data_IF_897886083075
#
_entry.id   IF_897886083075
#
_cell.length_a   1.000
_cell.length_b   1.000
_cell.length_c   1.000
_cell.angle_alpha   90.00
_cell.angle_beta   90.00
_cell.angle_gamma   90.00
#
_symmetry.space_group_name_H-M   'P 1'
#
loop_
_entity.id
_entity.type
_entity.pdbx_description
1 polymer ?
#
# COMPACT_ATOMS: atom_id res chain seq x y z
N UNK A 1 15.94 67.59 -32.29
CA UNK A 1 14.53 67.67 -32.14
C UNK A 1 13.68 66.43 -32.43
N UNK A 2 13.94 64.97 -32.80
CA UNK A 2 13.66 64.31 -33.23
C UNK A 2 13.64 62.87 -32.54
N UNK A 3 14.07 62.89 -31.07
CA UNK A 3 14.04 61.49 -29.87
C UNK A 3 12.98 61.97 -28.91
N UNK A 4 11.75 62.64 -29.06
CA UNK A 4 10.74 62.16 -28.23
C UNK A 4 9.35 61.76 -28.78
N UNK A 5 8.99 61.96 -29.77
CA UNK A 5 7.92 61.88 -31.07
C UNK A 5 7.72 59.73 -31.21
N UNK A 6 9.56 59.33 -31.00
CA UNK A 6 9.39 57.83 -31.34
C UNK A 6 8.96 57.14 -30.31
N UNK A 7 9.07 57.69 -28.86
CA UNK A 7 8.45 56.75 -27.86
C UNK A 7 7.31 57.07 -27.14
N UNK A 8 6.33 57.75 -27.90
CA UNK A 8 5.22 58.17 -27.87
C UNK A 8 4.15 56.88 -29.00
N UNK A 9 4.91 56.78 -29.81
CA UNK A 9 4.18 56.04 -31.21
C UNK A 9 4.20 54.59 -30.33
N UNK A 10 5.55 54.02 -29.50
CA UNK A 10 5.44 52.62 -29.72
C UNK A 10 4.18 52.48 -28.28
N UNK A 11 3.56 53.13 -27.22
CA UNK A 11 2.66 52.77 -26.76
C UNK A 11 1.40 52.59 -27.00
N UNK A 12 1.29 53.15 -27.77
CA UNK A 12 -0.57 52.98 -28.81
C UNK A 12 -0.95 51.42 -28.95
N UNK A 13 0.30 50.57 -29.28
CA UNK A 13 0.08 49.54 -30.01
C UNK A 13 -0.04 48.39 -29.12
N UNK A 14 -0.65 48.31 -28.03
CA UNK A 14 -0.85 47.36 -27.05
C UNK A 14 -2.69 47.29 -26.83
N UNK A 15 -2.86 45.70 -27.20
CA UNK A 15 -4.43 45.27 -27.32
C UNK A 15 -4.96 45.31 -26.24
N UNK A 16 -5.68 47.08 -25.38
CA UNK A 16 -6.35 46.34 -24.38
C UNK A 16 -6.79 45.62 -24.54
N UNK A 17 -6.73 44.33 -24.10
CA UNK A 17 -8.31 43.47 -23.51
C UNK A 17 -7.56 41.97 -23.45
N UNK A 18 -6.53 41.80 -23.77
CA UNK A 18 -6.23 40.44 -23.70
C UNK A 18 -5.90 39.72 -22.07
N UNK A 19 -7.13 39.55 -22.17
CA UNK A 19 -7.72 38.72 -20.86
C UNK A 19 -6.44 37.58 -20.72
N UNK A 20 -5.10 37.90 -19.89
CA UNK A 20 -4.62 36.25 -19.90
C UNK A 20 -5.74 34.86 -19.88
N UNK A 21 -5.57 33.97 -20.71
CA UNK A 21 -5.59 32.66 -21.03
C UNK A 21 -5.80 32.39 -19.40
N UNK A 22 -6.45 32.03 -18.56
CA UNK A 22 -6.51 30.92 -17.54
C UNK A 22 -5.35 29.90 -17.64
N UNK A 23 -5.78 29.45 -18.95
CA UNK A 23 -5.18 27.80 -19.15
C UNK A 23 -3.66 28.26 -19.76
N UNK A 24 -3.49 29.36 -20.22
CA UNK A 24 -1.68 29.68 -20.98
C UNK A 24 -0.79 29.89 -19.25
N UNK A 25 -1.93 30.49 -18.62
CA UNK A 25 -1.12 30.60 -16.91
C UNK A 25 -1.02 29.73 -16.52
N UNK A 26 -1.62 28.69 -16.38
CA UNK A 26 -1.90 27.47 -15.51
C UNK A 26 -0.64 26.33 -16.07
N UNK A 27 -0.47 26.24 -17.37
CA UNK A 27 0.60 25.58 -18.54
C UNK A 27 1.90 26.26 -18.05
N UNK A 28 2.17 27.44 -17.86
CA UNK A 28 3.21 28.36 -17.77
C UNK A 28 3.67 27.98 -16.19
N UNK A 29 2.79 28.11 -15.74
CA UNK A 29 2.89 27.17 -14.07
C UNK A 29 3.41 26.10 -14.33
N UNK A 30 2.51 25.59 -14.57
CA UNK A 30 3.43 24.02 -14.86
C UNK A 30 4.68 23.65 -15.25
N UNK A 31 5.19 24.28 -16.55
CA UNK A 31 6.56 24.43 -17.16
C UNK A 31 7.22 24.59 -16.27
N UNK A 32 7.37 25.85 -15.35
CA UNK A 32 8.00 26.35 -14.44
C UNK A 32 7.90 25.79 -12.72
N UNK A 33 7.21 24.83 -12.69
CA UNK A 33 7.52 24.16 -11.61
C UNK A 33 8.22 22.95 -11.68
N UNK A 34 8.13 22.10 -13.38
CA UNK A 34 8.52 21.05 -13.82
C UNK A 34 10.02 21.44 -13.76
N UNK A 35 10.59 22.94 -14.34
CA UNK A 35 12.13 23.26 -14.80
C UNK A 35 12.53 23.21 -13.37
N UNK A 36 11.68 23.70 -12.36
CA UNK A 36 12.28 23.90 -10.97
C UNK A 36 12.57 22.03 -10.51
N UNK A 37 11.73 21.53 -10.57
CA UNK A 37 12.05 20.21 -10.46
C UNK A 37 13.39 19.38 -11.38
N UNK A 38 13.55 19.92 -11.98
CA UNK A 38 14.39 19.42 -12.89
C UNK A 38 16.20 20.61 -12.44
N UNK A 39 16.03 21.06 -11.89
CA UNK A 39 16.85 22.24 -11.32
C UNK A 39 18.07 21.13 -10.45
N UNK A 40 19.58 21.57 -11.14
CA UNK A 40 20.77 20.13 -10.49
C UNK A 40 20.56 20.74 -8.98
N UNK A 41 20.19 21.50 -8.45
CA UNK A 41 20.15 21.76 -7.04
C UNK A 41 18.96 20.71 -6.34
N UNK A 42 17.59 20.60 -6.95
CA UNK A 42 16.68 20.16 -6.73
C UNK A 42 17.20 18.31 -6.32
N UNK A 43 17.79 17.98 -7.60
CA UNK A 43 18.49 16.72 -7.96
C UNK A 43 19.39 16.43 -7.18
N UNK A 44 20.35 17.15 -6.77
CA UNK A 44 21.58 17.23 -5.50
C UNK A 44 20.31 16.74 -4.15
N UNK A 45 19.72 17.32 -4.07
CA UNK A 45 19.12 17.82 -2.72
C UNK A 45 18.43 16.38 -2.48
N UNK A 46 17.52 15.89 -3.86
CA UNK A 46 16.57 14.31 -3.98
C UNK A 46 17.88 13.33 -3.63
N UNK A 47 18.97 13.57 -4.33
CA UNK A 47 20.29 12.45 -3.98
C UNK A 47 20.33 12.33 -2.50
N UNK A 48 20.63 13.36 -1.98
CA UNK A 48 21.39 13.70 -0.53
C UNK A 48 20.32 13.17 0.36
N UNK A 49 18.77 13.30 -0.01
CA UNK A 49 17.69 12.69 0.80
C UNK A 49 18.03 11.23 0.76
N UNK A 50 17.70 10.33 -0.49
CA UNK A 50 17.94 9.22 -0.92
C UNK A 50 18.87 8.39 -0.08
N UNK A 51 20.15 8.78 -0.48
CA UNK A 51 21.60 8.19 0.49
C UNK A 51 21.32 8.20 2.10
N UNK A 52 20.82 9.29 2.70
CA UNK A 52 20.66 9.69 3.75
C UNK A 52 19.67 8.77 4.81
N UNK A 53 18.35 8.43 3.72
CA UNK A 53 17.21 7.51 3.99
C UNK A 53 17.76 5.93 3.89
N UNK A 54 18.55 5.86 2.80
CA UNK A 54 19.62 4.15 2.55
C UNK A 54 19.94 3.75 3.48
N UNK A 55 21.08 4.47 4.31
CA UNK A 55 21.85 4.30 5.40
C UNK A 55 21.37 3.39 5.82
N UNK A 56 20.35 3.34 7.15
CA UNK A 56 19.89 2.34 8.06
C UNK A 56 19.17 1.10 7.35
N UNK A 57 18.90 1.15 5.88
CA UNK A 57 18.26 -0.28 5.56
C UNK A 57 19.94 -1.09 5.29
N UNK A 58 20.73 -0.04 4.32
CA UNK A 58 21.65 -0.51 3.82
C UNK A 58 22.76 -0.91 5.33
N UNK A 59 22.89 -0.49 6.15
CA UNK A 59 23.51 -1.00 7.41
C UNK A 59 22.81 -1.98 7.99
N UNK A 60 21.60 -2.16 8.25
CA UNK A 60 20.83 -3.50 8.52
C UNK A 60 21.00 -4.68 7.32
N UNK A 61 21.29 -4.27 6.15
CA UNK A 61 21.59 -5.39 5.38
C UNK A 61 23.15 -5.95 6.00
N UNK A 62 24.04 -5.17 5.34
CA UNK A 62 25.51 -5.51 6.13
C UNK A 62 25.22 -6.31 7.49
N UNK A 63 24.55 -6.14 8.21
CA UNK A 63 24.41 -6.63 9.64
C UNK A 63 23.83 -7.69 9.54
N UNK A 64 22.77 -7.94 8.39
CA UNK A 64 22.45 -9.43 8.05
C UNK A 64 23.62 -10.69 7.74
N UNK A 65 24.54 -10.15 7.40
CA UNK A 65 25.76 -11.17 6.52
C UNK A 65 26.92 -10.84 8.12
N UNK A 66 27.11 -10.50 9.37
CA UNK A 66 27.41 -10.58 10.23
C UNK A 66 27.61 -11.35 10.57
N UNK A 67 28.71 -11.64 11.77
CA UNK A 67 28.64 -12.68 12.37
C UNK A 67 27.71 -12.52 13.48
N UNK A 68 27.69 -13.05 14.94
CA UNK A 68 26.75 -12.80 15.82
C UNK A 68 27.47 -11.92 16.94
N UNK A 69 29.06 -12.08 17.08
CA UNK A 69 30.12 -11.51 17.65
C UNK A 69 30.23 -10.23 17.33
N UNK A 70 30.17 -10.03 16.24
CA UNK A 70 30.44 -8.92 15.59
C UNK A 70 29.18 -7.51 15.47
N UNK A 71 28.44 -8.12 15.32
CA UNK A 71 27.29 -7.33 15.71
C UNK A 71 27.24 -6.43 16.64
N UNK A 72 27.41 -7.82 17.92
CA UNK A 72 27.83 -7.06 18.95
C UNK A 72 28.54 -6.43 19.92
N UNK A 73 29.52 -6.14 18.96
CA UNK A 73 30.92 -5.75 19.52
C UNK A 73 31.55 -4.30 18.24
N UNK A 74 30.60 -4.49 17.24
CA UNK A 74 31.50 -3.30 16.00
C UNK A 74 30.20 -2.71 15.59
N UNK A 75 29.87 -1.51 15.19
CA UNK A 75 29.00 -0.83 14.08
C UNK A 75 29.19 -1.76 12.45
N UNK A 76 27.94 -1.50 11.52
CA UNK A 76 27.82 -2.49 10.64
C UNK A 76 28.78 -1.62 9.55
N UNK A 77 29.45 -0.58 9.89
CA UNK A 77 30.22 0.16 8.82
C UNK A 77 31.84 -0.69 9.07
N UNK A 78 31.84 -1.65 10.26
CA UNK A 78 33.39 -1.87 10.18
C UNK A 78 33.69 -3.35 9.43
N UNK A 79 32.81 -3.46 8.44
CA UNK A 79 32.33 -3.96 7.54
C UNK A 79 33.63 -3.86 6.26
N UNK A 80 33.83 -2.42 6.05
CA UNK A 80 34.91 -2.03 5.38
C UNK A 80 36.55 -1.90 5.59
N UNK A 81 36.23 -2.18 7.11
CA UNK A 81 37.48 -2.25 7.69
C UNK A 81 38.12 -3.44 7.17
N UNK A 82 37.47 -4.66 8.32
CA UNK A 82 37.41 -5.87 8.44
C UNK A 82 36.35 -6.66 7.86
N UNK A 83 36.18 -7.13 6.63
CA UNK A 83 35.17 -7.84 6.07
C UNK A 83 35.02 -9.78 6.60
N UNK A 84 33.66 -9.29 6.85
CA UNK A 84 33.71 -10.80 7.35
C UNK A 84 32.30 -11.42 7.10
N UNK A 85 31.43 -12.24 6.57
CA UNK A 85 30.71 -12.79 5.67
C UNK A 85 29.92 -14.27 5.86
N UNK A 86 29.01 -14.29 6.56
CA UNK A 86 28.29 -15.25 7.45
C UNK A 86 26.72 -15.26 6.67
N UNK A 87 26.57 -16.71 6.31
CA UNK A 87 24.44 -16.70 6.07
C UNK A 87 24.39 -17.86 7.18
N UNK A 88 24.82 -18.13 8.31
CA UNK A 88 24.54 -18.16 9.22
C UNK A 88 23.37 -17.92 10.20
N UNK A 89 23.11 -16.47 10.05
CA UNK A 89 21.72 -15.80 10.84
C UNK A 89 20.72 -16.21 9.81
N UNK A 90 20.87 -15.94 8.59
CA UNK A 90 19.69 -16.75 7.97
C UNK A 90 19.72 -18.28 8.04
N UNK A 91 20.40 -19.32 8.02
CA UNK A 91 20.29 -20.39 8.43
C UNK A 91 19.60 -20.71 9.49
N UNK A 92 20.41 -19.72 10.62
CA UNK A 92 19.77 -20.05 12.17
C UNK A 92 18.07 -19.53 11.93
N UNK A 93 17.59 -18.63 11.33
CA UNK A 93 16.45 -17.95 10.95
C UNK A 93 15.30 -18.79 10.55
N UNK A 94 15.62 -19.77 9.57
CA UNK A 94 15.15 -20.47 8.47
C UNK A 94 14.59 -21.68 9.48
N UNK A 95 16.13 -22.57 10.14
CA UNK A 95 16.04 -23.55 10.08
C UNK A 95 16.19 -23.74 11.95
N UNK A 96 15.86 -23.06 12.51
CA UNK A 96 15.99 -22.87 14.32
C UNK A 96 16.02 -24.16 14.84
N UNK A 97 16.65 -24.84 15.29
CA UNK A 97 16.27 -26.21 15.80
C UNK A 97 16.95 -25.97 17.40
N UNK A 98 15.86 -25.71 18.11
CA UNK A 98 15.86 -25.26 19.67
C UNK A 98 14.53 -25.23 20.06
N UNK A 99 14.65 -25.73 21.54
CA UNK A 99 13.24 -25.66 22.00
C UNK A 99 12.65 -24.69 22.61
N UNK A 100 12.72 -23.59 22.11
CA UNK A 100 11.87 -21.97 21.91
C UNK A 100 12.00 -21.28 20.67
N UNK A 101 12.19 -21.99 19.70
CA UNK A 101 12.15 -21.52 18.31
C UNK A 101 11.30 -22.38 17.60
N UNK A 102 10.38 -22.11 17.42
CA UNK A 102 9.07 -22.02 16.09
C UNK A 102 9.69 -21.49 14.60
N UNK A 103 10.48 -22.47 13.87
CA UNK A 103 11.24 -22.29 12.55
C UNK A 103 10.60 -21.06 12.22
N UNK A 104 10.93 -19.66 11.86
CA UNK A 104 10.31 -18.45 11.09
C UNK A 104 9.62 -18.79 9.49
N UNK A 105 10.15 -20.05 9.39
CA UNK A 105 9.35 -20.26 8.00
C UNK A 105 8.11 -20.68 8.40
N UNK A 106 7.10 -21.22 9.09
CA UNK A 106 6.29 -21.69 9.61
C UNK A 106 5.32 -20.33 9.88
N UNK A 107 5.74 -19.15 10.23
CA UNK A 107 5.71 -18.10 10.35
C UNK A 107 5.25 -17.19 9.11
N UNK A 108 6.62 -17.37 8.20
CA UNK A 108 6.12 -16.73 6.91
C UNK A 108 5.46 -17.40 5.70
N UNK A 109 5.02 -18.95 6.03
CA UNK A 109 3.81 -19.31 5.18
C UNK A 109 2.21 -18.68 5.81
N UNK A 110 2.61 -19.34 7.29
CA UNK A 110 1.30 -18.15 7.98
C UNK A 110 1.32 -16.88 7.25
N UNK A 111 1.81 -16.18 6.96
CA UNK A 111 2.01 -14.89 6.63
C UNK A 111 1.12 -15.12 5.31
N UNK A 112 1.84 -16.14 4.51
CA UNK A 112 1.23 -15.92 3.40
C UNK A 112 -0.43 -16.33 3.11
N UNK A 113 -0.85 -16.93 4.08
CA UNK A 113 -2.29 -17.60 4.15
C UNK A 113 -2.85 -16.97 4.53
N UNK A 114 -2.50 -15.73 5.73
CA UNK A 114 -3.66 -14.77 5.98
C UNK A 114 -3.28 -13.45 5.17
N UNK A 115 -2.49 -13.07 4.65
CA UNK A 115 -2.40 -11.98 3.70
C UNK A 115 -2.82 -12.29 2.08
N UNK A 116 -3.11 -13.37 1.65
CA UNK A 116 -3.46 -13.53 0.15
C UNK A 116 -4.87 -13.72 0.68
N UNK A 117 -5.45 -13.92 1.09
CA UNK A 117 -7.54 -14.54 1.08
C UNK A 117 -7.66 -12.82 1.98
N UNK A 118 -7.32 -12.20 3.13
CA UNK A 118 -7.31 -10.87 3.54
C UNK A 118 -7.17 -9.74 3.13
N UNK A 119 -6.32 -10.24 1.68
CA UNK A 119 -6.09 -9.05 0.98
C UNK A 119 -7.69 -8.90 -0.36
N UNK A 120 -7.22 -10.41 -1.02
CA UNK A 120 -8.67 -10.69 -1.54
C UNK A 120 -10.06 -10.63 -1.87
N UNK A 121 -10.73 -10.92 -0.67
CA UNK A 121 -11.54 -10.93 0.26
C UNK A 121 -12.57 -9.84 0.21
N UNK A 122 -11.50 -8.50 0.81
CA UNK A 122 -12.33 -7.30 0.45
C UNK A 122 -12.33 -6.62 -0.57
N UNK A 123 -11.31 -7.05 -1.67
CA UNK A 123 -11.30 -6.25 -3.03
C UNK A 123 -11.85 -6.94 -3.61
N UNK A 124 -12.65 -8.24 -3.94
CA UNK A 124 -13.99 -8.86 -4.02
C UNK A 124 -15.19 -8.28 -3.94
N UNK A 125 -15.48 -8.49 -2.54
CA UNK A 125 -16.74 -7.93 -1.76
C UNK A 125 -16.60 -6.18 -2.24
N UNK A 126 -15.84 -5.29 -1.92
CA UNK A 126 -15.84 -4.03 -2.58
C UNK A 126 -16.26 -4.01 -4.56
N UNK A 127 -15.61 -4.26 -4.85
CA UNK A 127 -15.86 -4.40 -6.26
C UNK A 127 -17.29 -4.63 -6.49
N UNK A 128 -18.02 -5.78 -6.21
CA UNK A 128 -19.36 -5.97 -6.26
C UNK A 128 -20.21 -4.83 -5.38
N UNK A 129 -20.13 -4.49 -4.28
CA UNK A 129 -20.31 -3.37 -3.64
C UNK A 129 -20.13 -2.10 -4.37
N UNK A 130 -19.18 -1.63 -4.83
CA UNK A 130 -19.28 -0.86 -5.67
C UNK A 130 -19.72 -0.94 -7.23
N UNK A 131 -19.68 -1.55 -7.72
CA UNK A 131 -20.79 -1.77 -8.95
C UNK A 131 -22.03 -1.67 -8.36
N UNK A 132 -22.78 -1.95 -7.47
CA UNK A 132 -23.91 -1.88 -6.74
C UNK A 132 -24.42 -0.67 -6.97
N UNK A 133 -23.19 0.32 -6.11
CA UNK A 133 -23.95 1.72 -5.54
C UNK A 133 -23.73 2.56 -7.09
N UNK A 134 -22.90 2.07 -8.08
CA UNK A 134 -22.45 2.87 -9.12
C UNK A 134 -23.68 2.91 -10.37
N UNK A 135 -24.14 1.36 -10.32
CA UNK A 135 -25.00 1.42 -11.53
C UNK A 135 -26.06 0.94 -11.28
N UNK A 136 -26.82 0.10 -10.05
CA UNK A 136 -27.72 -0.52 -9.89
C UNK A 136 -28.65 0.45 -9.52
N UNK A 137 -28.41 1.57 -8.78
CA UNK A 137 -29.53 2.89 -8.36
C UNK A 137 -30.60 2.25 -7.75
N UNK A 138 -29.96 1.20 -6.00
CA UNK A 138 -31.21 1.15 -5.35
C UNK A 138 -31.69 2.14 -4.53
N UNK A 139 -33.01 1.71 -3.47
CA UNK A 139 -33.73 3.08 -2.88
C UNK A 139 -32.32 3.25 -1.42
N UNK A 140 -32.14 4.21 -1.18
CA UNK A 140 -31.29 4.44 -0.16
C UNK A 140 -30.02 4.10 -0.27
N UNK A 141 -29.18 3.72 -1.48
CA UNK A 141 -27.92 3.71 -1.56
C UNK A 141 -27.06 4.96 -1.39
N UNK A 142 -27.38 6.08 -1.22
CA UNK A 142 -26.84 6.91 -0.98
C UNK A 142 -26.30 6.98 0.55
N UNK A 143 -27.35 7.11 1.38
CA UNK A 143 -27.53 6.39 2.82
C UNK A 143 -26.63 5.57 3.22
N UNK A 144 -26.69 4.34 2.76
CA UNK A 144 -25.90 3.03 3.23
C UNK A 144 -24.55 3.38 2.64
N UNK A 145 -24.47 3.85 1.25
CA UNK A 145 -22.75 4.76 0.94
C UNK A 145 -21.89 5.34 2.42
N UNK A 146 -22.56 6.22 2.68
CA UNK A 146 -22.50 7.37 3.81
C UNK A 146 -22.11 6.24 4.49
N UNK A 147 -23.03 5.25 5.55
CA UNK A 147 -22.92 4.96 6.68
C UNK A 147 -21.94 3.68 6.45
N UNK A 148 -21.49 3.14 5.13
CA UNK A 148 -20.62 2.25 5.25
C UNK A 148 -19.18 2.85 5.36
N UNK A 149 -18.82 4.06 4.78
CA UNK A 149 -17.58 4.95 5.07
C UNK A 149 -17.26 5.79 6.29
N UNK A 150 -18.63 6.12 6.48
CA UNK A 150 -18.97 6.83 8.35
C UNK A 150 -17.58 5.65 9.16
N UNK A 151 -17.94 4.44 9.07
CA UNK A 151 -17.39 3.18 9.75
C UNK A 151 -16.15 3.41 10.43
N UNK A 152 -15.57 4.18 8.58
CA UNK A 152 -13.80 4.12 8.69
C UNK A 152 -13.60 5.12 10.10
N UNK A 153 -14.46 5.99 10.42
CA UNK A 153 -14.32 6.77 11.56
C UNK A 153 -13.96 6.08 12.76
N UNK A 154 -14.37 5.07 13.25
CA UNK A 154 -14.79 4.56 14.65
C UNK A 154 -12.97 3.53 14.49
N UNK A 155 -12.22 4.08 15.49
CA UNK A 155 -10.92 3.54 15.38
C UNK A 155 -10.94 1.96 15.95
N UNK A 156 -10.09 1.66 14.45
CA UNK A 156 -9.64 -0.08 14.84
C UNK A 156 -9.78 -0.81 16.19
N UNK A 157 -8.93 -0.33 17.12
CA UNK A 157 -8.65 -0.37 18.12
C UNK A 157 -9.51 -0.49 19.29
N UNK A 158 -10.89 0.53 19.33
CA UNK A 158 -11.52 0.19 20.03
C UNK A 158 -12.82 -1.02 19.31
N UNK A 159 -12.52 -1.20 18.26
CA UNK A 159 -13.43 -2.68 17.95
C UNK A 159 -13.06 -3.72 17.66
N UNK A 160 -11.69 -4.18 18.15
CA UNK A 160 -11.32 -5.25 18.29
C UNK A 160 -11.35 -6.29 19.26
N UNK A 161 -11.77 -5.50 20.77
CA UNK A 161 -12.33 -6.75 21.57
C UNK A 161 -13.84 -7.06 21.40
N UNK A 162 -14.36 -5.81 21.15
CA UNK A 162 -16.06 -6.25 20.76
C UNK A 162 -16.20 -7.46 19.61
N UNK A 163 -15.35 -6.83 18.68
CA UNK A 163 -15.39 -8.60 17.73
C UNK A 163 -14.57 -9.51 18.42
N UNK A 164 -13.39 -9.95 18.86
CA UNK A 164 -12.82 -10.72 19.56
C UNK A 164 -13.95 -11.49 20.56
N UNK A 165 -14.84 -10.56 20.93
CA UNK A 165 -15.66 -11.47 21.70
C UNK A 165 -16.79 -12.41 21.13
N UNK A 166 -17.35 -11.51 20.08
CA UNK A 166 -18.02 -12.03 18.96
C UNK A 166 -17.54 -13.45 18.21
N UNK A 167 -15.84 -13.51 17.98
CA UNK A 167 -15.20 -14.57 17.20
C UNK A 167 -14.96 -15.54 18.27
N UNK A 168 -14.70 -15.36 19.22
CA UNK A 168 -14.66 -16.84 20.60
C UNK A 168 -16.18 -17.15 21.07
N UNK A 169 -17.24 -16.29 21.38
CA UNK A 169 -18.41 -17.21 22.12
C UNK A 169 -19.15 -17.12 21.10
N UNK A 170 -19.50 -16.54 19.42
CA UNK A 170 -20.69 -16.24 18.73
C UNK A 170 -20.49 -17.09 18.12
N UNK A 171 -19.08 -17.19 17.36
CA UNK A 171 -18.55 -17.94 15.85
C UNK A 171 -17.56 -19.13 16.29
N UNK A 172 -17.25 -18.83 17.69
CA UNK A 172 -15.78 -20.09 17.93
C UNK A 172 -14.87 -20.04 16.96
N UNK A 173 -14.47 -19.47 15.94
CA UNK A 173 -13.31 -19.28 15.04
C UNK A 173 -11.95 -18.55 16.00
N UNK A 174 -12.02 -17.70 16.73
CA UNK A 174 -10.39 -17.28 17.53
C UNK A 174 -9.69 -18.25 17.84
N UNK A 175 -8.37 -17.81 17.10
CA UNK A 175 -7.08 -18.32 17.51
C UNK A 175 -6.89 -19.22 15.82
N UNK A 176 -7.93 -19.04 14.68
CA UNK A 176 -7.69 -19.58 13.21
C UNK A 176 -7.60 -18.72 12.04
N UNK A 177 -7.10 -18.77 11.05
CA UNK A 177 -7.12 -18.33 9.98
C UNK A 177 -8.31 -17.63 9.45
N UNK A 178 -9.43 -18.35 9.32
CA UNK A 178 -10.38 -17.48 8.69
C UNK A 178 -11.07 -16.20 9.87
N UNK A 179 -10.70 -15.99 11.14
CA UNK A 179 -10.41 -15.45 11.96
C UNK A 179 -9.80 -13.85 12.05
N UNK A 180 -8.95 -14.11 11.43
CA UNK A 180 -7.95 -12.54 10.78
C UNK A 180 -8.14 -12.32 9.59
N UNK A 181 -8.67 -13.81 8.48
CA UNK A 181 -9.54 -13.48 7.31
C UNK A 181 -10.61 -12.33 7.19
N UNK A 182 -11.46 -12.90 8.21
CA UNK A 182 -12.73 -12.43 8.48
C UNK A 182 -12.18 -10.83 8.94
N UNK A 183 -11.72 -10.72 10.16
CA UNK A 183 -10.79 -9.27 10.79
C UNK A 183 -10.29 -8.88 10.11
N UNK A 184 -9.77 -8.64 8.60
CA UNK A 184 -8.66 -8.02 8.29
C UNK A 184 -10.02 -7.68 6.94
N UNK A 185 -10.79 -8.46 6.41
CA UNK A 185 -11.74 -8.06 5.36
C UNK A 185 -13.08 -6.95 5.89
N UNK A 186 -13.49 -7.08 7.73
CA UNK A 186 -14.41 -6.04 8.04
C UNK A 186 -13.39 -4.75 7.86
N UNK A 187 -12.29 -4.67 8.73
CA UNK A 187 -11.74 -3.65 8.74
C UNK A 187 -11.10 -2.86 7.18
N UNK A 188 -10.79 -3.51 6.32
CA UNK A 188 -10.51 -3.05 4.90
C UNK A 188 -11.47 -2.90 3.66
N UNK A 189 -12.92 -3.61 4.36
CA UNK A 189 -14.09 -3.11 3.27
C UNK A 189 -14.59 -2.03 3.40
N UNK A 190 -14.55 -1.19 4.05
CA UNK A 190 -15.35 0.14 4.02
C UNK A 190 -14.54 1.46 2.73
N UNK A 191 -13.00 1.46 3.18
CA UNK A 191 -12.22 2.22 2.14
C UNK A 191 -12.07 1.41 1.04
N UNK A 192 -12.02 -0.05 1.16
CA UNK A 192 -11.77 -0.87 -0.54
C UNK A 192 -13.03 -0.19 -1.15
N UNK A 193 -14.32 -0.21 -0.72
CA UNK A 193 -15.91 0.28 -1.25
C UNK A 193 -15.46 1.65 -1.95
N UNK A 194 -14.79 2.36 -1.27
CA UNK A 194 -14.82 3.76 -1.62
C UNK A 194 -13.47 3.88 -2.26
N UNK A 195 -12.97 3.52 -2.61
CA UNK A 195 -11.81 3.28 -3.44
C UNK A 195 -12.40 3.31 -5.05
N UNK A 196 -12.59 1.63 -5.03
CA UNK A 196 -13.70 1.25 -5.87
C UNK A 196 -15.14 1.90 -6.85
N UNK A 197 -15.77 2.08 -5.70
CA UNK A 197 -16.97 3.11 -5.93
C UNK A 197 -15.97 4.48 -6.86
N UNK A 198 -15.50 5.17 -6.31
CA UNK A 198 -14.30 6.43 -7.49
C UNK A 198 -14.31 6.05 -8.70
N UNK A 199 -13.33 4.84 -8.51
CA UNK A 199 -13.06 4.27 -9.76
C UNK A 199 -13.91 4.32 -10.89
N UNK A 200 -15.02 3.36 -10.46
CA UNK A 200 -16.10 2.42 -11.25
C UNK A 200 -17.15 3.49 -11.68
N UNK A 201 -17.33 4.45 -10.99
CA UNK A 201 -18.29 6.04 -11.37
C UNK A 201 -17.81 6.61 -12.18
N UNK A 202 -16.45 6.64 -12.43
CA UNK A 202 -15.75 7.11 -13.67
C UNK A 202 -16.11 6.79 -15.18
N UNK A 203 -16.27 5.75 -14.83
CA UNK A 203 -16.61 4.33 -16.13
C UNK A 203 -17.74 5.88 -17.18
N UNK A 204 -17.32 5.90 -18.69
CA UNK A 204 -18.28 6.43 -18.98
C UNK A 204 -19.52 5.80 -19.22
N UNK A 205 -20.96 6.19 -18.98
CA UNK A 205 -22.56 5.59 -18.89
C UNK A 205 -22.56 5.23 -20.37
N UNK A 206 -21.83 5.99 -21.32
CA UNK A 206 -22.09 5.02 -22.83
C UNK A 206 -22.03 3.94 -23.05
N UNK A 207 -21.05 3.62 -22.50
CA UNK A 207 -20.17 1.83 -22.19
C UNK A 207 -21.20 0.74 -22.01
N UNK A 208 -21.45 1.17 -20.67
CA UNK A 208 -22.43 0.38 -19.65
C UNK A 208 -24.07 0.44 -20.89
N UNK A 209 -24.34 1.40 -20.90
CA UNK A 209 -25.97 2.01 -22.08
C UNK A 209 -25.66 0.87 -23.31
N UNK A 210 -24.06 1.24 -24.21
CA UNK A 210 -24.13 -0.15 -25.35
C UNK A 210 -24.06 -0.98 -25.41
N UNK A 211 -23.49 -1.38 -23.99
CA UNK A 211 -23.83 -3.22 -23.50
C UNK A 211 -25.37 -3.25 -23.15
N UNK A 212 -26.14 -2.68 -22.51
CA UNK A 212 -27.17 -2.89 -22.68
C UNK A 212 -28.61 -2.93 -23.43
N UNK A 213 -28.12 -2.26 -24.30
CA UNK A 213 -28.56 -2.44 -26.18
C UNK A 213 -28.32 -3.48 -26.41
N UNK A 214 -26.76 -4.26 -26.92
CA UNK A 214 -26.46 -5.13 -26.81
C UNK A 214 -27.18 -6.36 -26.27
N UNK A 215 -28.25 -6.43 -24.73
CA UNK A 215 -28.34 -7.45 -24.56
C UNK A 215 -27.93 -8.04 -23.18
N UNK A 216 -26.52 -7.46 -22.88
CA UNK A 216 -25.91 -7.74 -21.97
C UNK A 216 -26.87 -7.63 -20.30
N UNK A 217 -26.65 -8.35 -19.59
CA UNK A 217 -27.15 -8.82 -18.09
C UNK A 217 -26.37 -7.83 -17.56
N UNK A 218 -26.82 -8.02 -16.20
CA UNK A 218 -25.36 -6.96 -15.28
C UNK A 218 -24.56 -7.85 -14.73
N UNK A 219 -24.35 -9.07 -14.73
CA UNK A 219 -23.35 -10.04 -14.30
C UNK A 219 -22.51 -10.62 -15.75
N UNK A 220 -22.63 -9.80 -16.95
CA UNK A 220 -21.81 -10.12 -18.28
C UNK A 220 -21.39 -8.60 -18.26
N UNK A 221 -21.90 -7.41 -17.56
CA UNK A 221 -21.52 -6.02 -18.18
C UNK A 221 -20.30 -6.08 -16.82
N UNK A 222 -20.69 -6.10 -15.05
CA UNK A 222 -19.17 -7.33 -14.14
C UNK A 222 -18.13 -7.49 -14.95
N UNK A 223 -18.11 -8.74 -15.08
CA UNK A 223 -17.20 -9.34 -15.59
C UNK A 223 -16.76 -9.40 -16.60
N UNK A 224 -17.12 -8.68 -17.97
CA UNK A 224 -16.55 -8.72 -18.92
C UNK A 224 -15.99 -7.00 -19.44
N UNK A 225 -16.64 -6.61 -18.80
CA UNK A 225 -16.75 -5.22 -18.75
C UNK A 225 -16.00 -3.71 -17.60
N UNK A 226 -16.60 -4.50 -16.34
CA UNK A 226 -16.18 -3.47 -15.45
C UNK A 226 -14.66 -4.38 -15.33
N UNK A 227 -14.84 -5.38 -14.46
CA UNK A 227 -13.48 -6.08 -13.75
C UNK A 227 -12.15 -5.65 -15.05
N UNK A 228 -12.31 -6.24 -16.37
CA UNK A 228 -11.05 -5.64 -17.21
C UNK A 228 -11.08 -4.05 -17.43
N UNK A 229 -12.04 -3.12 -17.23
CA UNK A 229 -11.60 -1.04 -17.07
C UNK A 229 -11.03 -1.47 -15.90
N UNK A 230 -11.31 -2.36 -14.48
CA UNK A 230 -11.06 -1.53 -13.22
C UNK A 230 -9.56 -2.43 -13.09
N UNK A 231 -8.99 -3.36 -13.93
CA UNK A 231 -7.52 -3.99 -13.41
C UNK A 231 -6.79 -2.75 -12.98
N UNK A 232 -6.55 -1.95 -13.63
CA UNK A 232 -5.24 -1.20 -12.69
C UNK A 232 -5.83 -0.71 -11.27
N UNK A 233 -6.84 -0.26 -11.16
CA UNK A 233 -7.36 0.11 -9.93
C UNK A 233 -7.24 -1.00 -8.81
N UNK A 234 -7.62 -2.04 -9.52
CA UNK A 234 -7.82 -3.54 -8.84
C UNK A 234 -6.39 -3.65 -8.39
N UNK A 235 -5.44 -3.88 -9.24
CA UNK A 235 -4.19 -3.96 -8.65
C UNK A 235 -3.08 -2.96 -8.08
N UNK A 236 -3.51 -1.69 -8.05
CA UNK A 236 -3.22 -0.82 -6.75
C UNK A 236 -3.83 -0.76 -5.56
N UNK A 237 -5.17 -0.93 -5.60
CA UNK A 237 -5.78 -1.17 -3.85
C UNK A 237 -5.26 -3.10 -3.40
N UNK A 238 -5.07 -3.38 -4.73
CA UNK A 238 -4.46 -5.03 -4.36
C UNK A 238 -3.26 -4.79 -3.63
N UNK A 239 -2.07 -4.16 -3.73
CA UNK A 239 -1.19 -3.90 -3.57
C UNK A 239 -0.73 -3.41 -2.16
N UNK A 240 -1.67 -2.52 -2.00
CA UNK A 240 -1.80 -1.16 -0.51
C UNK A 240 -2.68 -2.41 0.28
N UNK A 241 -4.01 -2.81 -0.26
CA UNK A 241 -4.31 -4.02 0.62
C UNK A 241 -3.45 -5.25 1.18
N UNK A 242 -2.72 -5.56 0.26
CA UNK A 242 -1.94 -6.49 0.64
C UNK A 242 -0.69 -6.65 1.65
N UNK A 243 0.08 -5.06 1.11
CA UNK A 243 1.17 -4.56 2.43
C UNK A 243 0.77 -3.93 3.74
N UNK A 244 -0.62 -3.73 3.82
CA UNK A 244 -1.34 -3.67 4.64
C UNK A 244 -1.75 -5.24 5.59
N UNK A 245 -1.86 -5.97 4.57
CA UNK A 245 -1.92 -6.68 5.72
C UNK A 245 -0.93 -7.38 5.83
N UNK A 246 -0.46 -7.77 5.30
CA UNK A 246 1.36 -8.18 5.25
C UNK A 246 2.19 -7.73 6.19
N UNK A 247 2.34 -6.90 6.37
CA UNK A 247 2.68 -5.95 7.89
C UNK A 247 1.93 -5.17 9.23
N UNK A 248 0.59 -5.81 9.07
CA UNK A 248 -0.38 -5.93 10.40
C UNK A 248 0.11 -7.01 11.90
N UNK A 249 0.48 -6.25 12.52
CA UNK A 249 0.48 -7.32 13.67
C UNK A 249 -0.65 -6.93 14.90
N UNK A 250 -0.98 -6.13 14.65
CA UNK A 250 -2.63 -5.63 15.67
C UNK A 250 -3.29 -6.67 15.80
N UNK A 251 -3.95 -6.99 14.52
CA UNK A 251 -4.95 -7.64 13.94
C UNK A 251 -4.63 -8.90 14.16
N UNK A 252 -4.02 -9.31 13.97
CA UNK A 252 -3.13 -10.82 13.88
C UNK A 252 -2.60 -10.80 15.25
N UNK A 253 -2.04 -10.49 15.74
CA UNK A 253 -2.11 -10.33 17.92
C UNK A 253 -3.55 -11.28 18.27
N UNK A 254 -4.56 -10.26 17.77
CA UNK A 254 -5.82 -9.95 18.87
C UNK A 254 -5.77 -11.62 17.99
N UNK A 255 -6.37 -11.63 16.59
CA UNK A 255 -7.24 -13.07 16.27
C UNK A 255 -6.79 -14.17 15.86
N UNK A 256 -5.35 -14.19 15.84
CA UNK A 256 -4.81 -15.65 15.61
C UNK A 256 -4.88 -16.44 17.05
N UNK A 257 -4.62 -15.65 18.28
CA UNK A 257 -4.67 -16.77 19.42
C UNK A 257 -3.20 -16.41 20.14
N UNK A 258 -2.87 -15.98 19.47
CA UNK A 258 -1.23 -16.19 19.86
C UNK A 258 -0.21 -17.62 19.51
N UNK A 259 -0.76 -18.49 19.74
CA UNK A 259 -0.38 -19.56 18.57
C UNK A 259 0.30 -19.73 17.73
N UNK A 260 1.45 -20.47 17.52
CA UNK A 260 2.71 -20.59 16.82
C UNK A 260 1.90 -21.16 15.18
N UNK A 261 1.24 -21.85 15.14
CA UNK A 261 -0.10 -22.61 13.79
C UNK A 261 -0.42 -21.32 13.51
N UNK A 262 -0.80 -20.57 13.82
CA UNK A 262 -1.56 -19.18 12.62
C UNK A 262 -1.16 -17.77 12.87
N UNK A 263 0.22 -17.75 14.16
CA UNK A 263 1.01 -16.23 13.91
C UNK A 263 1.34 -16.20 12.66
N UNK A 264 1.37 -14.75 12.39
CA UNK A 264 2.15 -14.14 11.20
C UNK A 264 3.59 -14.14 11.63
N UNK A 265 4.66 -13.41 10.45
CA UNK A 265 5.74 -13.30 10.79
C UNK A 265 6.43 -12.14 11.06
N UNK A 266 5.35 -11.34 11.25
CA UNK A 266 5.38 -9.92 11.98
C UNK A 266 5.11 -9.98 13.52
N UNK A 267 4.43 -10.92 14.12
CA UNK A 267 4.28 -11.24 15.51
C UNK A 267 6.05 -12.11 15.54
N UNK A 268 6.47 -13.21 15.26
CA UNK A 268 7.59 -13.12 15.26
C UNK A 268 8.88 -12.59 15.48
N UNK A 269 8.84 -11.18 14.70
CA UNK A 269 9.43 -10.48 14.28
C UNK A 269 9.80 -9.56 15.55
N UNK A 270 8.30 -9.19 16.31
CA UNK A 270 8.02 -8.53 17.21
C UNK A 270 8.84 -9.06 18.31
N UNK A 271 8.60 -10.54 18.85
CA UNK A 271 9.04 -11.45 19.67
C UNK A 271 11.02 -11.51 19.94
N UNK A 272 10.77 -11.56 18.81
CA UNK A 272 12.84 -11.30 18.84
C UNK A 272 13.41 -9.73 18.77
N UNK A 273 12.75 -8.60 18.57
CA UNK A 273 12.89 -7.31 19.41
C UNK A 273 12.06 -7.67 20.77
N UNK A 274 11.52 -7.66 21.66
CA UNK A 274 11.40 -7.96 22.77
C UNK A 274 12.02 -8.61 23.72
N UNK A 275 13.18 -9.73 23.17
CA UNK A 275 13.66 -10.82 23.93
C UNK A 275 14.92 -9.99 24.67
N UNK A 276 15.01 -8.72 25.07
CA UNK A 276 15.81 -8.16 25.63
C UNK A 276 17.72 -8.19 25.63
N UNK A 277 17.86 -8.23 24.08
CA UNK A 277 19.05 -8.18 23.69
C UNK A 277 19.44 -9.76 23.14
N UNK A 278 18.90 -10.74 23.58
CA UNK A 278 18.92 -12.26 23.13
C UNK A 278 18.54 -12.22 21.47
N UNK A 279 19.41 -12.92 21.24
CA UNK A 279 19.14 -13.06 19.02
C UNK A 279 18.84 -11.51 18.66
N UNK A 280 19.47 -10.33 18.81
CA UNK A 280 19.43 -9.51 17.88
C UNK A 280 19.91 -9.67 16.52
N UNK A 281 21.28 -10.55 16.73
CA UNK A 281 22.00 -10.80 15.67
C UNK A 281 21.11 -11.64 14.65
N UNK A 282 19.95 -11.83 14.77
CA UNK A 282 18.94 -12.46 14.10
C UNK A 282 17.73 -11.65 13.16
N UNK A 283 17.59 -10.96 14.00
CA UNK A 283 16.43 -9.76 13.65
C UNK A 283 17.04 -8.87 12.42
N UNK A 284 18.15 -8.60 11.71
CA UNK A 284 18.48 -8.18 10.57
C UNK A 284 18.04 -9.24 8.95
N UNK A 285 18.48 -10.23 9.53
CA UNK A 285 18.20 -11.34 8.72
C UNK A 285 16.63 -11.80 8.23
N UNK A 286 16.46 -11.67 9.45
CA UNK A 286 14.55 -12.29 9.99
C UNK A 286 13.92 -10.66 9.37
N UNK A 287 14.18 -9.27 9.39
CA UNK A 287 14.32 -8.49 8.41
C UNK A 287 13.86 -8.25 7.06
N UNK A 288 14.92 -8.82 6.64
CA UNK A 288 15.31 -8.92 4.99
C UNK A 288 14.51 -10.28 4.41
N UNK A 289 14.22 -11.19 5.43
CA UNK A 289 13.58 -12.17 4.55
C UNK A 289 12.17 -11.90 4.35
N UNK A 290 11.41 -10.80 5.53
CA UNK A 290 9.95 -10.39 5.51
C UNK A 290 10.26 -9.09 4.43
N UNK A 291 10.96 -8.83 4.00
CA UNK A 291 11.05 -7.96 3.03
C UNK A 291 10.65 -8.62 1.09
N UNK A 292 11.19 -9.74 1.12
CA UNK A 292 11.15 -10.31 -0.28
C UNK A 292 10.06 -10.67 -0.81
N UNK A 293 8.92 -11.10 -0.24
CA UNK A 293 7.21 -10.86 -0.32
C UNK A 293 6.90 -9.38 -1.15
N UNK A 294 6.91 -8.53 0.06
CA UNK A 294 6.16 -7.01 0.05
C UNK A 294 7.33 -6.75 -1.67
N UNK A 295 8.61 -6.94 -1.86
CA UNK A 295 9.63 -6.33 -3.16
C UNK A 295 8.48 -7.47 -4.16
N UNK A 296 8.48 -8.49 -4.17
CA UNK A 296 8.19 -9.32 -5.09
C UNK A 296 6.42 -8.82 -5.84
N UNK A 297 5.50 -8.60 -4.51
CA UNK A 297 4.35 -8.04 -5.11
C UNK A 297 4.20 -6.41 -5.68
N UNK A 298 5.21 -5.69 -5.10
CA UNK A 298 5.67 -4.54 -5.61
C UNK A 298 5.87 -4.39 -7.19
N UNK A 299 7.27 -4.74 -7.24
CA UNK A 299 7.82 -5.07 -8.58
C UNK A 299 7.11 -5.57 -9.64
N UNK A 300 6.13 -6.84 -8.72
CA UNK A 300 5.45 -7.04 -10.19
C UNK A 300 4.15 -6.42 -10.43
N UNK A 301 3.56 -6.05 -9.56
CA UNK A 301 2.35 -5.12 -9.70
C UNK A 301 2.79 -3.50 -10.25
N UNK A 302 3.97 -3.15 -10.01
CA UNK A 302 4.05 -1.74 -10.13
C UNK A 302 3.84 -0.81 -11.42
N UNK A 303 3.64 -1.70 -12.32
CA UNK A 303 3.33 -0.71 -14.02
C UNK A 303 1.56 -0.56 -13.81
N UNK A 304 0.89 -1.24 -12.60
CA UNK A 304 -0.09 -0.34 -12.48
C UNK A 304 -0.82 0.43 -11.79
N UNK A 305 0.39 0.32 -10.37
CA UNK A 305 0.39 1.31 -9.60
C UNK A 305 0.56 2.93 -10.47
N UNK A 306 1.58 2.76 -11.20
CA UNK A 306 2.10 4.21 -11.76
C UNK A 306 0.94 4.69 -12.25
N UNK A 307 0.27 4.05 -13.56
CA UNK A 307 -1.05 3.95 -14.53
C UNK A 307 -2.14 4.66 -14.02
N UNK A 308 -2.53 3.95 -12.37
CA UNK A 308 -3.58 4.26 -11.56
C UNK A 308 -3.63 5.47 -11.20
N UNK A 309 -2.47 6.16 -10.41
CA UNK A 309 -1.90 7.31 -10.22
C UNK A 309 -2.09 8.43 -10.69
N UNK A 310 -1.66 8.40 -12.03
CA UNK A 310 -1.74 9.25 -13.34
C UNK A 310 -2.94 9.17 -14.09
N UNK A 311 -3.80 8.34 -13.93
CA UNK A 311 -5.26 8.77 -14.48
C UNK A 311 -5.82 9.22 -13.44
N UNK A 312 -5.68 9.38 -11.93
CA UNK A 312 -6.49 10.24 -11.12
C UNK A 312 -5.91 11.59 -10.90
N UNK A 313 -4.42 11.84 -11.99
CA UNK A 313 -4.10 13.41 -11.82
C UNK A 313 -3.98 14.07 -12.69
N UNK A 314 -4.92 13.61 -14.10
CA UNK A 314 -5.17 14.22 -15.07
C UNK A 314 -6.55 14.78 -15.36
N UNK A 315 -7.13 15.19 -14.13
CA UNK A 315 -8.01 15.95 -14.08
C UNK A 315 -7.76 17.75 -13.23
N UNK A 316 -6.56 18.19 -14.16
CA UNK A 316 -6.35 19.38 -13.77
C UNK A 316 -6.28 20.67 -14.66
#
# INVERSE_FOLDING_TARGET
>A
MTDVTDKAEAKLDRPLGQKSDPRAARLSRASRAKQKLTSPGATIAAVIIAVIWTIPTFGLLVSSFRTPEEIRTNGWWNMFVSPSFTLENYADVLTAQGASSANLGSYFVNSLIISVPAALFPIILATMAAYAFAWIKFKGSGAVFVLIFALQIVPLQMALIPLLQIFSSVLGISGTFPAVWIAHTIFGLPLTIFLMHNFISEIPGEVIEAARVDGANHTQIFFRIIIPLSLPALASIGIFQFLWVWNDLLVALVFSGGTADVAPLTQRLAELVGNFGRNQERLPAAAFISLVIPLIVFFSLQRYFVRGLLAGSTKG
#
